data_IF_558619795334
#
_entry.id   IF_558619795334
#
_cell.length_a   1.000
_cell.length_b   1.000
_cell.length_c   1.000
_cell.angle_alpha   90.00
_cell.angle_beta   90.00
_cell.angle_gamma   90.00
#
_symmetry.space_group_name_H-M   'P 1'
#
loop_
_entity.id
_entity.type
_entity.pdbx_description
1 polymer ?
#
# COMPACT_ATOMS: atom_id res chain seq x y z
N UNK A 1 31.63 -22.59 -1.67
CA UNK A 1 30.75 -21.90 -0.50
C UNK A 1 29.40 -20.98 -1.05
N UNK A 2 28.11 -21.35 -1.62
CA UNK A 2 27.30 -20.41 -2.04
C UNK A 2 26.38 -21.08 -0.64
N UNK A 3 26.61 -18.90 -0.12
CA UNK A 3 25.57 -18.51 0.94
C UNK A 3 24.54 -18.84 0.35
N UNK A 4 23.23 -19.32 0.82
CA UNK A 4 21.75 -19.04 0.63
C UNK A 4 21.62 -18.22 1.06
N UNK A 5 21.34 -16.76 0.23
CA UNK A 5 20.56 -15.80 0.60
C UNK A 5 19.20 -15.98 0.26
N UNK A 6 18.45 -15.74 1.54
CA UNK A 6 17.21 -16.07 1.41
C UNK A 6 16.61 -15.65 0.34
N UNK A 7 15.42 -16.15 -0.28
CA UNK A 7 15.15 -15.29 -1.79
C UNK A 7 14.46 -13.90 -1.46
N UNK A 8 14.72 -13.15 -2.07
CA UNK A 8 14.39 -11.60 -2.13
C UNK A 8 12.20 -12.13 -2.17
N UNK A 9 12.14 -11.48 -1.39
CA UNK A 9 10.01 -11.32 -1.06
C UNK A 9 9.64 -10.34 -1.69
N UNK A 10 8.98 -10.27 -3.10
CA UNK A 10 7.84 -8.97 -3.29
C UNK A 10 7.18 -8.37 -2.54
N UNK A 11 6.89 -7.24 -2.45
CA UNK A 11 6.94 -6.53 -2.00
C UNK A 11 5.21 -5.65 -2.26
N UNK A 12 4.00 -5.64 -1.69
CA UNK A 12 2.76 -4.94 -2.33
C UNK A 12 3.09 -3.79 -1.46
N UNK A 13 2.66 -2.76 -1.58
CA UNK A 13 2.35 -1.25 -0.89
C UNK A 13 0.88 -0.93 -1.56
N UNK A 14 0.32 -0.63 -0.11
CA UNK A 14 -1.16 -0.21 -0.36
C UNK A 14 -1.01 1.26 -0.03
N UNK A 15 -1.50 2.00 -1.41
CA UNK A 15 -1.06 3.70 -1.07
C UNK A 15 -1.90 3.90 -2.15
N UNK A 16 -3.11 4.86 -1.91
CA UNK A 16 -4.00 5.39 -2.70
C UNK A 16 -3.36 6.57 -3.91
N UNK A 17 -3.44 6.74 -5.07
CA UNK A 17 -2.84 7.82 -5.94
C UNK A 17 -4.38 8.35 -6.77
N UNK A 18 -4.17 9.62 -7.70
CA UNK A 18 -4.80 10.15 -8.82
C UNK A 18 -4.98 9.50 -10.04
N UNK A 19 -6.11 9.26 -10.67
CA UNK A 19 -6.13 8.76 -12.18
C UNK A 19 -6.54 7.42 -12.27
N UNK A 20 -7.91 7.36 -11.86
CA UNK A 20 -8.14 5.78 -11.74
C UNK A 20 -8.64 4.58 -10.52
N UNK A 21 -8.17 5.47 -9.79
CA UNK A 21 -8.14 5.24 -8.09
C UNK A 21 -6.91 3.96 -7.67
N UNK A 22 -5.67 4.29 -8.54
CA UNK A 22 -4.65 2.67 -8.02
C UNK A 22 -4.88 2.75 -6.49
N UNK A 23 -4.48 1.88 -6.06
CA UNK A 23 -4.41 1.63 -4.44
C UNK A 23 -3.47 0.51 -4.01
N UNK A 24 -2.94 -0.37 -5.33
CA UNK A 24 -2.35 -1.22 -4.99
C UNK A 24 -0.36 -1.42 -6.01
N UNK A 25 0.50 -1.48 -5.81
CA UNK A 25 1.96 -1.53 -6.05
C UNK A 25 2.69 -2.42 -5.71
N UNK A 26 3.23 -2.90 -6.87
CA UNK A 26 4.36 -4.20 -6.61
C UNK A 26 5.67 -3.20 -7.06
N UNK A 27 6.42 -3.89 -6.05
CA UNK A 27 8.13 -4.19 -5.89
C UNK A 27 8.02 -5.59 -5.96
N UNK A 28 8.77 -6.20 -7.29
CA UNK A 28 9.24 -7.41 -7.54
C UNK A 28 10.44 -7.53 -7.96
N UNK A 29 11.57 -7.06 -7.45
CA UNK A 29 12.61 -7.18 -7.07
C UNK A 29 13.73 -6.21 -6.43
N UNK A 30 15.01 -6.31 -5.84
CA UNK A 30 15.17 -5.74 -4.37
C UNK A 30 15.97 -4.15 -5.60
N UNK A 31 16.54 -4.66 -6.86
CA UNK A 31 17.23 -3.80 -7.85
C UNK A 31 16.13 -2.41 -8.30
N UNK A 32 15.02 -2.83 -8.08
CA UNK A 32 13.85 -1.52 -8.22
C UNK A 32 14.19 -0.43 -7.12
N UNK A 33 13.95 0.94 -8.08
CA UNK A 33 14.03 1.97 -6.54
C UNK A 33 12.46 1.74 -5.73
N UNK A 34 12.83 2.33 -4.69
CA UNK A 34 11.20 2.56 -3.53
C UNK A 34 10.91 1.21 -3.93
N UNK A 35 9.31 1.58 -3.09
CA UNK A 35 8.60 0.60 -2.73
C UNK A 35 6.94 0.75 -3.77
N UNK A 36 6.93 1.77 -4.55
CA UNK A 36 5.88 2.05 -5.36
C UNK A 36 6.52 2.06 -6.46
N UNK A 37 6.16 1.11 -7.26
CA UNK A 37 6.75 0.88 -8.92
C UNK A 37 5.25 0.45 -9.70
N UNK A 38 5.38 -0.30 -9.63
CA UNK A 38 4.28 -1.34 -10.95
C UNK A 38 2.88 -1.11 -10.28
N UNK A 39 2.01 -0.77 -10.99
CA UNK A 39 0.33 -0.50 -10.46
C UNK A 39 0.15 -1.77 -10.68
N UNK A 40 -1.13 -2.16 -9.71
CA UNK A 40 -1.35 -3.73 -9.88
C UNK A 40 -2.66 -3.52 -9.64
N UNK A 41 -3.42 -2.86 -9.04
CA UNK A 41 -4.98 -3.07 -8.87
C UNK A 41 -4.94 -0.87 -9.02
N UNK A 42 -6.58 -0.67 -9.22
CA UNK A 42 -7.18 0.05 -9.68
C UNK A 42 -8.85 -0.16 -8.62
N UNK A 43 -9.05 1.00 -8.59
CA UNK A 43 -10.71 1.19 -8.10
C UNK A 43 -11.98 0.66 -9.12
N UNK A 44 -11.30 1.52 -10.41
CA UNK A 44 -12.27 1.45 -11.16
C UNK A 44 -12.51 -0.11 -11.89
N UNK A 45 -11.84 -0.76 -12.01
CA UNK A 45 -11.47 -2.28 -12.27
C UNK A 45 -11.12 -3.34 -11.80
N UNK A 46 -11.45 -4.41 -12.02
CA UNK A 46 -11.06 -5.77 -11.07
C UNK A 46 -10.27 -6.82 -12.14
N UNK A 47 -9.31 -7.21 -12.87
CA UNK A 47 -8.71 -7.62 -13.32
C UNK A 47 -8.21 -9.46 -12.36
N UNK A 48 -8.27 -10.26 -13.37
CA UNK A 48 -8.33 -12.03 -12.56
C UNK A 48 -7.05 -12.27 -12.68
N UNK A 49 -6.06 -11.32 -12.96
CA UNK A 49 -4.50 -11.87 -12.98
C UNK A 49 -3.91 -11.14 -12.16
N UNK A 50 -4.85 -10.57 -10.98
CA UNK A 50 -4.31 -9.07 -10.12
C UNK A 50 -4.06 -10.07 -8.81
N UNK A 51 -2.77 -10.42 -7.70
CA UNK A 51 -2.91 -10.77 -6.53
C UNK A 51 -3.48 -10.78 -5.29
N UNK A 52 -5.03 -10.13 -5.99
CA UNK A 52 -5.96 -9.91 -4.90
C UNK A 52 -7.19 -10.46 -5.61
N UNK A 53 -8.11 -11.08 -4.62
CA UNK A 53 -9.45 -11.56 -5.30
C UNK A 53 -10.48 -10.38 -5.06
N UNK A 54 -11.41 -10.93 -5.94
CA UNK A 54 -12.58 -9.62 -6.45
C UNK A 54 -13.24 -9.52 -5.22
N UNK A 55 -13.43 -10.44 -4.68
CA UNK A 55 -13.89 -9.83 -3.20
C UNK A 55 -13.84 -9.22 -2.07
N UNK A 56 -12.11 -9.12 -2.18
CA UNK A 56 -10.82 -8.02 -1.58
C UNK A 56 -10.78 -7.00 -2.36
N UNK A 57 -10.77 -7.04 -3.91
CA UNK A 57 -11.04 -5.69 -4.20
C UNK A 57 -12.12 -4.99 -4.13
N UNK A 58 -13.30 -5.69 -4.27
CA UNK A 58 -15.00 -5.13 -4.06
C UNK A 58 -14.92 -3.83 -2.43
N UNK A 59 -13.87 -4.53 -1.49
CA UNK A 59 -13.83 -3.62 -0.28
C UNK A 59 -12.61 -2.74 -0.57
N UNK A 60 -11.43 -2.62 -1.16
CA UNK A 60 -10.69 -1.84 -1.63
C UNK A 60 -11.04 -0.61 -2.38
N UNK A 61 -12.15 -0.60 -3.61
CA UNK A 61 -12.51 0.12 -4.32
C UNK A 61 -12.76 0.74 -4.32
N UNK A 62 -14.01 1.13 -3.32
CA UNK A 62 -14.94 2.12 -2.49
C UNK A 62 -13.84 3.13 -2.40
N UNK A 63 -12.85 2.61 -0.93
CA UNK A 63 -12.06 3.52 0.02
C UNK A 63 -11.42 4.28 -1.45
N UNK A 64 -10.26 3.69 -2.43
CA UNK A 64 -9.58 3.93 -3.37
C UNK A 64 -10.52 5.33 -4.19
N UNK A 65 -11.71 4.89 -4.66
CA UNK A 65 -12.37 5.81 -4.66
C UNK A 65 -12.84 6.87 -4.26
N UNK A 66 -13.17 6.81 -3.20
CA UNK A 66 -13.38 7.95 -2.07
C UNK A 66 -12.25 9.16 -2.05
N UNK A 67 -11.17 8.31 -2.17
CA UNK A 67 -10.28 9.18 -2.23
C UNK A 67 -9.91 9.83 -3.48
N UNK A 68 -10.11 9.38 -4.69
CA UNK A 68 -10.02 9.71 -5.84
C UNK A 68 -10.98 10.66 -6.49
N UNK A 69 -12.09 11.10 -5.86
CA UNK A 69 -13.21 11.67 -6.26
C UNK A 69 -12.19 12.87 -5.72
N UNK A 70 -11.62 13.36 -4.69
CA UNK A 70 -11.03 14.67 -4.18
C UNK A 70 -10.30 15.37 -5.29
N UNK A 71 -9.73 14.59 -5.85
CA UNK A 71 -9.17 15.45 -7.27
C UNK A 71 -9.67 16.46 -8.16
N UNK A 72 -11.28 16.41 -7.60
CA UNK A 72 -11.92 17.04 -8.65
C UNK A 72 -12.65 18.54 -7.69
N UNK A 73 -11.92 18.47 -6.55
CA UNK A 73 -12.03 19.48 -5.33
C UNK A 73 -11.12 20.11 -4.35
N UNK A 74 -10.48 21.65 -4.94
CA UNK A 74 -9.12 21.63 -4.51
C UNK A 74 -9.08 22.18 -3.01
N UNK A 75 -10.52 21.67 -2.04
CA UNK A 75 -10.92 21.71 -0.64
C UNK A 75 -10.97 20.59 0.05
N UNK A 76 -11.55 19.54 -0.94
CA UNK A 76 -11.74 18.04 -0.42
C UNK A 76 -10.95 17.65 0.77
N UNK A 77 -9.54 17.77 0.60
CA UNK A 77 -8.61 17.59 1.34
C UNK A 77 -8.22 18.21 2.87
N UNK A 78 -9.24 19.51 2.70
CA UNK A 78 -8.73 20.24 3.85
C UNK A 78 -9.18 19.68 5.59
N UNK A 79 -8.51 19.39 6.61
CA UNK A 79 -8.47 19.04 7.76
C UNK A 79 -9.76 19.18 8.73
N UNK A 80 -10.41 19.86 8.05
CA UNK A 80 -11.74 20.34 8.80
C UNK A 80 -13.06 19.74 7.63
N UNK A 81 -12.41 18.53 6.52
CA UNK A 81 -13.59 17.98 5.37
C UNK A 81 -13.32 16.93 5.34
N UNK A 82 -12.12 16.23 5.51
CA UNK A 82 -11.31 14.91 5.44
C UNK A 82 -10.64 14.78 6.81
N UNK A 83 -11.04 13.83 6.84
CA UNK A 83 -11.03 12.45 8.13
C UNK A 83 -9.94 11.54 8.20
N UNK A 84 -8.58 12.07 7.79
CA UNK A 84 -7.64 10.96 7.46
C UNK A 84 -7.39 10.27 8.45
N UNK A 85 -7.29 10.22 9.71
CA UNK A 85 -7.57 9.50 10.88
C UNK A 85 -8.42 7.97 10.76
N UNK A 86 -9.44 8.28 9.99
CA UNK A 86 -10.68 7.13 9.64
C UNK A 86 -10.61 6.63 8.10
N UNK A 87 -9.85 7.72 7.17
CA UNK A 87 -9.13 7.23 6.07
C UNK A 87 -8.02 6.07 6.05
N UNK A 88 -7.01 6.32 7.24
CA UNK A 88 -5.81 5.56 7.27
C UNK A 88 -6.71 4.44 8.31
N UNK A 89 -7.18 4.84 9.16
CA UNK A 89 -7.99 3.33 9.90
C UNK A 89 -8.49 2.01 8.98
N UNK A 90 -9.28 2.66 8.11
CA UNK A 90 -9.67 2.27 6.92
C UNK A 90 -8.48 1.63 5.55
N UNK A 91 -7.98 2.02 5.26
CA UNK A 91 -6.58 1.68 4.58
C UNK A 91 -6.03 0.60 5.05
N UNK A 92 -5.69 0.66 6.06
CA UNK A 92 -4.71 -0.39 7.62
C UNK A 92 -5.63 -1.76 7.72
N UNK A 93 -6.76 -1.27 7.59
CA UNK A 93 -7.63 -2.61 8.26
C UNK A 93 -7.94 -3.34 6.36
N UNK A 94 -7.75 -2.71 5.64
CA UNK A 94 -7.91 -3.06 4.16
C UNK A 94 -6.47 -4.01 4.09
N UNK A 95 -5.60 -2.80 4.54
CA UNK A 95 -4.07 -3.58 4.58
C UNK A 95 -3.91 -4.94 5.40
N UNK A 96 -4.34 -5.40 6.42
CA UNK A 96 -4.23 -6.35 6.94
C UNK A 96 -5.09 -7.22 6.10
N UNK A 97 -6.04 -7.29 5.78
CA UNK A 97 -7.16 -8.16 5.13
C UNK A 97 -6.26 -9.00 3.73
N UNK A 98 -5.65 -8.02 2.80
CA UNK A 98 -4.56 -8.18 1.97
C UNK A 98 -3.37 -9.16 2.55
N UNK A 99 -3.27 -8.72 3.69
CA UNK A 99 -1.83 -9.75 4.32
C UNK A 99 -2.36 -11.04 4.48
N UNK A 100 -3.67 -11.08 5.12
CA UNK A 100 -3.92 -12.55 5.24
C UNK A 100 -4.33 -13.27 3.91
N UNK A 101 -4.61 -12.83 3.16
CA UNK A 101 -4.98 -13.55 1.81
C UNK A 101 -3.56 -13.44 0.98
N UNK A 102 -2.62 -12.83 0.70
CA UNK A 102 -1.57 -12.91 0.27
C UNK A 102 -0.14 -13.98 1.17
N UNK A 103 -0.75 -14.02 2.43
CA UNK A 103 0.28 -14.80 2.74
C UNK A 103 1.82 -14.57 2.89
N UNK A 104 2.52 -15.07 3.42
CA UNK A 104 4.46 -15.29 2.75
C UNK A 104 4.75 -15.27 1.38
N UNK A 105 3.87 -15.37 0.33
CA UNK A 105 4.54 -14.75 -0.95
C UNK A 105 4.46 -13.21 -0.90
N UNK A 106 4.00 -12.43 -0.01
CA UNK A 106 4.18 -11.09 -0.21
C UNK A 106 4.44 -10.25 1.10
N UNK A 107 5.49 -9.07 1.26
CA UNK A 107 5.29 -8.84 2.16
C UNK A 107 4.69 -7.48 1.77
N UNK A 108 3.58 -7.22 3.05
CA UNK A 108 2.57 -5.48 2.76
C UNK A 108 2.97 -4.96 3.76
N UNK A 109 2.76 -3.67 2.67
CA UNK A 109 3.22 -2.16 3.44
C UNK A 109 1.90 -0.94 2.98
N UNK A 110 1.54 -0.50 3.95
CA UNK A 110 0.90 0.59 3.84
C UNK A 110 1.56 1.63 3.48
N UNK A 111 1.59 2.66 2.72
CA UNK A 111 2.11 4.15 2.98
C UNK A 111 1.30 5.19 2.66
N UNK A 112 1.39 5.82 3.64
CA UNK A 112 0.82 7.45 2.99
C UNK A 112 0.45 8.05 1.94
N UNK A 113 -0.54 8.52 1.45
CA UNK A 113 -0.62 9.30 -0.17
C UNK A 113 -0.05 10.88 0.00
N UNK A 114 1.02 11.32 -0.58
CA UNK A 114 1.61 12.69 -0.62
C UNK A 114 0.74 14.04 -0.34
N UNK A 115 -0.89 13.37 -0.75
CA UNK A 115 -1.57 14.81 -0.28
C UNK A 115 -1.71 14.68 1.16
N UNK A 116 -1.84 13.83 2.34
CA UNK A 116 -1.88 13.85 3.76
C UNK A 116 -0.87 14.60 3.93
N UNK A 117 -0.91 16.22 4.72
CA UNK A 117 -0.13 16.87 5.72
C UNK A 117 1.10 16.24 6.32
N UNK A 118 0.39 14.79 6.85
CA UNK A 118 1.51 14.20 8.01
C UNK A 118 1.56 13.13 7.03
N UNK A 119 2.20 12.55 5.39
CA UNK A 119 2.28 11.77 4.80
C UNK A 119 3.88 11.23 5.63
N UNK A 120 4.57 12.34 5.56
CA UNK A 120 5.85 12.17 5.89
C UNK A 120 6.22 12.00 7.34
N UNK A 121 5.33 12.07 8.63
CA UNK A 121 5.31 10.62 9.65
C UNK A 121 4.31 9.55 9.43
N UNK A 122 5.30 8.61 10.10
CA UNK A 122 5.28 7.23 9.78
C UNK A 122 4.78 6.58 8.63
N UNK A 123 5.42 7.07 7.70
CA UNK A 123 4.72 7.27 5.77
C UNK A 123 4.83 5.83 5.62
N UNK A 124 5.39 4.96 5.99
CA UNK A 124 5.20 3.02 5.91
C UNK A 124 5.15 2.74 7.40
N UNK A 125 4.17 1.81 6.69
CA UNK A 125 3.69 0.62 8.23
C UNK A 125 3.63 -0.96 7.39
N UNK A 126 4.43 -1.72 8.19
CA UNK A 126 3.96 -3.04 7.60
C UNK A 126 3.13 -3.76 8.26
N UNK A 127 2.23 -4.81 7.44
CA UNK A 127 1.50 -5.71 8.51
C UNK A 127 2.47 -6.85 8.27
N UNK A 128 2.57 -7.93 9.38
CA UNK A 128 3.37 -8.82 9.75
C UNK A 128 2.03 -9.70 9.53
N UNK A 129 3.09 -11.35 9.34
CA UNK A 129 1.86 -12.30 9.38
C UNK A 129 0.88 -12.49 10.03
N UNK A 130 1.14 -12.33 11.32
CA UNK A 130 -0.01 -12.13 12.86
C UNK A 130 -1.29 -10.88 12.82
N UNK A 131 -0.47 -10.32 11.57
CA UNK A 131 -1.78 -8.98 11.87
C UNK A 131 -1.14 -7.63 12.44
N UNK A 132 0.00 -7.81 13.00
CA UNK A 132 0.83 -6.56 13.41
C UNK A 132 1.06 -5.49 12.76
N UNK A 133 0.70 -4.59 12.92
CA UNK A 133 1.23 -3.24 12.30
C UNK A 133 2.45 -2.58 12.86
N UNK A 134 3.50 -2.55 12.62
CA UNK A 134 4.83 -2.18 12.72
C UNK A 134 5.58 -0.98 11.67
N UNK A 135 6.36 0.21 12.37
CA UNK A 135 7.33 1.08 11.61
C UNK A 135 7.77 0.31 10.62
N UNK A 136 7.97 0.91 9.34
CA UNK A 136 8.48 0.55 8.17
C UNK A 136 9.36 1.91 8.07
N UNK A 137 10.56 1.79 7.59
CA UNK A 137 11.41 2.67 7.41
C UNK A 137 12.41 2.19 6.35
N UNK A 138 12.22 2.54 4.79
CA UNK A 138 12.96 2.01 3.97
C UNK A 138 14.18 2.68 3.82
N UNK A 139 14.83 3.58 4.27
CA UNK A 139 15.80 3.58 4.55
C UNK A 139 16.83 2.82 5.42
N UNK A 140 15.99 2.07 6.14
CA UNK A 140 16.74 0.97 7.22
C UNK A 140 16.86 -0.21 6.47
N UNK A 141 16.17 -0.68 5.59
CA UNK A 141 15.71 -2.07 5.10
C UNK A 141 16.50 -2.37 3.81
N UNK A 142 17.65 -1.00 3.19
CA UNK A 142 18.87 -1.35 2.55
C UNK A 142 19.70 -1.06 2.69
N UNK A 143 19.92 -0.53 4.33
CA UNK A 143 20.83 -0.90 5.20
C UNK A 143 21.61 -2.35 5.64
N UNK A 144 20.92 -3.20 5.14
CA UNK A 144 21.90 -4.74 5.71
C UNK A 144 22.92 -5.14 4.56
N UNK A 145 23.36 -4.24 3.65
CA UNK A 145 24.55 -5.10 2.47
C UNK A 145 25.17 -3.59 2.38
N UNK A 146 26.21 -3.31 2.99
CA UNK A 146 27.26 -2.60 2.61
C UNK A 146 28.83 -2.79 3.80
#
# INVERSE_FOLDING_TARGET
MMTDQPAFVPVLTVMVDYGGAPFLWLKESPDEPGYVNDCMCEGDGYCEDDPISEELWRQFSPWALEFNRTMYNDHALDPDRWDWAAFHARGLQLTRLLKAEVGDAYRVLYCKPVEDPAFKQDEYREVLADGTIVPFHPDLDGSAGS
#
